data_IF_264335146120
#
_entry.id   IF_264335146120
#
_cell.length_a   1.000
_cell.length_b   1.000
_cell.length_c   1.000
_cell.angle_alpha   90.00
_cell.angle_beta   90.00
_cell.angle_gamma   90.00
#
_symmetry.space_group_name_H-M   'P 1'
#
loop_
_entity.id
_entity.type
_entity.pdbx_description
1 polymer ?
#
# COMPACT_ATOMS: atom_id res chain seq x y z
N UNK A 1 -7.02 11.95 11.47
CA UNK A 1 -7.22 12.30 9.81
C UNK A 1 -8.45 11.34 9.61
N UNK A 2 -8.57 10.14 10.14
CA UNK A 2 -10.15 9.96 9.30
C UNK A 2 -11.32 10.13 9.70
N UNK A 3 -11.77 11.07 11.10
CA UNK A 3 -12.55 12.10 11.38
C UNK A 3 -13.01 12.60 10.20
N UNK A 4 -12.01 13.65 9.62
CA UNK A 4 -12.32 15.05 8.87
C UNK A 4 -12.31 14.24 7.90
N UNK A 5 -12.11 13.19 7.12
CA UNK A 5 -11.94 13.10 5.55
C UNK A 5 -13.76 11.99 6.06
N UNK A 6 -14.52 11.68 7.00
CA UNK A 6 -15.60 11.21 7.11
C UNK A 6 -16.87 12.38 7.58
N UNK A 7 -16.44 13.76 7.41
CA UNK A 7 -17.32 14.85 7.94
C UNK A 7 -17.41 15.08 6.28
N UNK A 8 -16.79 14.75 5.01
CA UNK A 8 -16.87 15.29 3.62
C UNK A 8 -16.35 16.74 3.38
N UNK A 9 -15.30 17.00 4.62
CA UNK A 9 -14.93 17.91 3.96
C UNK A 9 -13.22 17.85 3.61
N UNK A 10 -12.43 16.71 3.80
CA UNK A 10 -11.66 16.53 3.05
C UNK A 10 -11.12 15.23 2.43
N UNK A 11 -10.44 15.31 1.67
CA UNK A 11 -9.72 13.95 0.98
C UNK A 11 -8.49 13.35 0.85
N UNK A 12 -8.27 12.40 1.11
CA UNK A 12 -6.51 11.85 1.17
C UNK A 12 -6.33 11.27 0.22
N UNK A 13 -5.44 10.79 -1.04
CA UNK A 13 -4.80 9.91 -1.44
C UNK A 13 -4.56 8.63 -0.88
N UNK A 14 -4.83 7.43 -1.22
CA UNK A 14 -4.37 6.03 -0.66
C UNK A 14 -4.53 5.40 -1.46
N UNK A 15 -3.44 4.59 -1.55
CA UNK A 15 -2.94 2.76 -2.33
C UNK A 15 -4.04 2.23 -2.58
N UNK A 16 -4.01 1.93 -3.81
CA UNK A 16 -5.41 0.93 -4.22
C UNK A 16 -5.63 0.13 -3.74
N UNK A 17 -4.65 -0.23 -2.64
CA UNK A 17 -5.05 -1.55 -2.03
C UNK A 17 -5.88 -1.43 -0.90
N UNK A 18 -5.93 -0.16 -0.29
CA UNK A 18 -6.71 0.31 1.15
C UNK A 18 -8.01 -0.07 0.88
N UNK A 19 -8.60 0.11 -0.13
CA UNK A 19 -9.93 0.01 -0.44
C UNK A 19 -10.72 -1.38 -0.29
N UNK A 20 -9.13 -2.96 -0.25
CA UNK A 20 -9.66 -3.99 -0.55
C UNK A 20 -8.99 -3.94 1.49
N UNK A 21 -8.08 -3.73 1.80
CA UNK A 21 -7.61 -4.20 3.05
C UNK A 21 -8.19 -2.96 4.36
N UNK A 22 -8.68 -2.16 4.26
CA UNK A 22 -9.17 -1.08 4.80
C UNK A 22 -10.71 -0.62 4.57
N UNK A 23 -11.47 -1.84 4.60
CA UNK A 23 -13.29 -1.03 3.91
C UNK A 23 -13.54 -0.56 5.38
N UNK A 24 -13.63 1.23 5.08
CA UNK A 24 -13.83 2.04 5.95
C UNK A 24 -15.30 2.45 5.80
N UNK A 25 -16.92 2.26 6.42
CA UNK A 25 -18.12 2.08 6.24
C UNK A 25 -18.15 3.87 5.92
N UNK A 26 -17.83 4.66 6.97
CA UNK A 26 -18.02 6.15 6.54
C UNK A 26 -17.36 6.65 5.34
N UNK A 27 -16.41 6.01 4.64
CA UNK A 27 -15.57 6.65 3.63
C UNK A 27 -16.23 5.83 1.93
N UNK A 28 -15.61 6.54 1.18
CA UNK A 28 -15.86 5.77 -0.55
C UNK A 28 -14.78 6.02 -0.77
N UNK A 29 -14.25 5.01 -1.18
CA UNK A 29 -12.83 5.31 -2.06
C UNK A 29 -13.37 5.13 -3.64
N UNK A 30 -12.70 6.12 -4.06
CA UNK A 30 -12.76 6.57 -5.58
C UNK A 30 -11.38 6.32 -6.20
N UNK A 31 -11.04 6.18 -7.59
CA UNK A 31 -10.04 5.71 -7.69
C UNK A 31 -9.00 6.64 -8.67
N UNK A 32 -8.08 7.17 -8.48
CA UNK A 32 -7.46 7.98 -9.13
C UNK A 32 -6.56 7.62 -10.57
N UNK A 33 -7.32 7.82 -11.64
CA UNK A 33 -6.71 7.57 -12.59
C UNK A 33 -5.69 7.86 -13.31
N UNK A 34 -5.36 9.31 -13.46
CA UNK A 34 -4.57 10.43 -13.82
C UNK A 34 -3.14 9.99 -13.27
N UNK A 35 -3.30 9.77 -12.13
CA UNK A 35 -1.61 9.39 -11.21
C UNK A 35 -1.01 8.01 -11.81
N UNK A 36 0.31 8.09 -11.58
CA UNK A 36 1.40 7.30 -11.46
C UNK A 36 1.24 6.12 -10.67
N UNK A 37 1.31 4.86 -10.79
CA UNK A 37 0.56 3.62 -10.14
C UNK A 37 1.99 3.68 -8.73
N UNK A 38 1.34 3.87 -7.71
CA UNK A 38 2.31 3.62 -6.41
C UNK A 38 3.18 2.10 -6.83
N UNK A 39 4.01 2.32 -6.25
CA UNK A 39 5.34 0.89 -6.34
C UNK A 39 5.51 0.72 -4.44
N UNK A 40 5.62 -0.60 -4.83
CA UNK A 40 6.02 -1.50 -3.40
C UNK A 40 7.36 -1.83 -3.26
N UNK A 41 8.63 -1.85 -2.45
CA UNK A 41 9.91 -2.64 -2.37
C UNK A 41 9.64 -3.33 -1.10
N UNK A 42 10.76 -4.04 -0.95
CA UNK A 42 10.81 -5.02 0.07
C UNK A 42 12.34 -4.58 0.24
N UNK A 43 12.40 -3.49 1.90
CA UNK A 43 13.77 -2.78 2.10
C UNK A 43 14.23 -3.12 3.85
N UNK A 44 15.18 -3.57 3.52
CA UNK A 44 16.16 -3.96 5.18
C UNK A 44 17.14 -3.27 5.04
N UNK A 45 18.05 -3.43 6.45
CA UNK A 45 19.06 -2.90 6.36
C UNK A 45 20.02 -3.72 5.72
N UNK A 46 21.39 -3.45 5.38
CA UNK A 46 22.27 -4.20 4.48
C UNK A 46 23.16 -5.29 5.71
N UNK A 47 23.18 -4.06 6.66
CA UNK A 47 23.73 -5.03 7.76
C UNK A 47 23.01 -6.13 8.22
N UNK A 48 21.55 -6.53 8.25
CA UNK A 48 21.02 -7.34 8.70
C UNK A 48 20.23 -8.37 7.41
N UNK A 49 20.86 -8.08 6.10
CA UNK A 49 20.70 -8.97 5.37
C UNK A 49 21.01 -10.77 5.64
N UNK A 50 20.69 -11.35 5.12
CA UNK A 50 20.49 -13.00 5.51
C UNK A 50 20.00 -13.56 4.52
N UNK A 51 20.48 -14.83 4.53
CA UNK A 51 19.56 -16.10 3.82
C UNK A 51 18.11 -15.76 3.72
N UNK A 52 17.23 -16.10 5.27
CA UNK A 52 16.09 -15.89 5.12
C UNK A 52 15.25 -14.74 4.23
N UNK A 53 16.31 -13.65 4.06
CA UNK A 53 15.84 -12.33 3.93
C UNK A 53 15.97 -12.61 2.58
N UNK A 54 16.79 -13.33 1.86
CA UNK A 54 17.43 -13.62 0.87
C UNK A 54 16.18 -14.24 -0.16
N UNK A 55 15.89 -15.42 0.31
CA UNK A 55 14.77 -16.43 0.08
C UNK A 55 13.49 -16.11 0.18
N UNK A 56 13.01 -14.79 1.12
CA UNK A 56 12.16 -14.21 0.98
C UNK A 56 11.84 -13.06 -0.23
N UNK A 57 13.05 -12.59 -0.60
CA UNK A 57 12.76 -11.24 -1.56
C UNK A 57 12.76 -12.20 -2.86
N UNK A 58 13.25 -13.99 -3.14
CA UNK A 58 13.12 -14.35 -4.00
C UNK A 58 11.98 -14.88 -3.89
N UNK A 59 11.16 -15.62 -3.68
CA UNK A 59 9.57 -15.76 -3.17
C UNK A 59 8.90 -15.26 -4.09
N UNK A 60 9.03 -13.92 -2.98
CA UNK A 60 8.27 -12.05 -3.70
C UNK A 60 8.52 -11.91 -4.90
N UNK A 61 9.70 -11.84 -5.64
CA UNK A 61 10.33 -12.07 -6.91
C UNK A 61 9.18 -12.46 -8.28
N UNK A 62 9.11 -14.05 -7.52
CA UNK A 62 8.71 -15.34 -8.61
C UNK A 62 6.71 -15.15 -8.23
N UNK A 63 6.60 -14.15 -7.27
CA UNK A 63 4.61 -14.27 -7.50
C UNK A 63 4.40 -13.11 -7.64
N UNK A 64 5.20 -12.15 -7.61
CA UNK A 64 5.04 -10.66 -8.21
C UNK A 64 4.37 -11.14 -9.73
N UNK A 65 3.51 -9.77 -10.17
CA UNK A 65 2.80 -9.78 -11.16
C UNK A 65 3.74 -9.40 -12.01
#
# INVERSE_FOLDING_TARGET
>A
MIPILATGEAVSPMHAHAAEYLPLPALVYRPIVDAPPARWALVWRTATENERIRAFAEAVRATAP
#
